data_IF_089611484740
#
_entry.id   IF_089611484740
#
_cell.length_a   1.000
_cell.length_b   1.000
_cell.length_c   1.000
_cell.angle_alpha   90.00
_cell.angle_beta   90.00
_cell.angle_gamma   90.00
#
_symmetry.space_group_name_H-M   'P 1'
#
loop_
_entity.id
_entity.type
_entity.pdbx_description
1 polymer ?
#
# COMPACT_ATOMS: atom_id res chain seq x y z
N UNK A 1 57.79 -23.79 -74.92
CA UNK A 1 56.89 -24.02 -73.87
C UNK A 1 56.73 -23.28 -72.73
N UNK A 2 55.64 -22.53 -72.66
CA UNK A 2 55.49 -21.49 -72.50
C UNK A 2 56.47 -20.58 -71.32
N UNK A 3 55.67 -19.27 -71.17
CA UNK A 3 54.81 -18.11 -70.88
C UNK A 3 54.96 -17.38 -69.83
N UNK A 4 55.17 -16.99 -69.21
CA UNK A 4 54.15 -15.93 -68.13
C UNK A 4 54.53 -16.27 -66.88
N UNK A 5 54.50 -15.19 -65.67
CA UNK A 5 54.38 -13.65 -65.80
C UNK A 5 54.94 -12.91 -64.25
N UNK A 6 55.18 -11.96 -64.45
CA UNK A 6 55.07 -10.89 -63.52
C UNK A 6 54.58 -11.02 -62.02
N UNK A 7 54.65 -11.05 -60.87
CA UNK A 7 53.86 -10.33 -59.98
C UNK A 7 54.41 -9.20 -58.71
N UNK A 8 54.48 -7.99 -58.85
CA UNK A 8 54.36 -6.97 -58.09
C UNK A 8 53.04 -7.42 -57.49
N UNK A 9 53.66 -7.30 -55.82
CA UNK A 9 52.71 -7.14 -54.47
C UNK A 9 52.73 -6.40 -53.65
N UNK A 10 52.54 -5.49 -54.21
CA UNK A 10 52.48 -4.35 -52.94
C UNK A 10 51.41 -4.76 -51.56
N UNK A 11 51.70 -4.51 -50.48
CA UNK A 11 50.48 -5.46 -49.71
C UNK A 11 51.40 -4.46 -48.36
N UNK A 12 50.80 -3.46 -48.23
CA UNK A 12 51.10 -2.30 -46.57
C UNK A 12 50.17 -3.46 -45.65
N UNK A 13 51.85 -3.34 -45.03
CA UNK A 13 51.52 -3.65 -43.05
C UNK A 13 50.58 -2.75 -42.64
N UNK A 14 49.44 -2.69 -42.79
CA UNK A 14 48.23 -2.61 -41.77
C UNK A 14 48.53 -2.41 -40.66
N UNK A 15 49.09 -1.80 -39.86
CA UNK A 15 49.25 -2.00 -38.54
C UNK A 15 47.96 -1.79 -37.55
N UNK A 16 46.98 -3.03 -37.35
CA UNK A 16 46.18 -2.81 -36.96
C UNK A 16 44.92 -2.45 -35.92
N UNK A 17 45.03 -1.16 -36.22
CA UNK A 17 44.60 0.24 -35.41
C UNK A 17 43.30 -0.30 -34.82
N UNK A 18 43.21 -1.48 -33.89
CA UNK A 18 41.91 -1.83 -33.45
C UNK A 18 41.84 -1.14 -32.30
N UNK A 19 42.61 0.00 -31.55
CA UNK A 19 42.25 0.33 -30.59
C UNK A 19 42.09 1.80 -30.24
N UNK A 20 40.91 2.39 -31.63
CA UNK A 20 40.76 4.09 -31.74
C UNK A 20 39.17 3.56 -31.87
N UNK A 21 38.23 2.38 -31.57
CA UNK A 21 36.80 3.33 -32.02
C UNK A 21 36.36 2.78 -29.89
N UNK A 22 37.31 3.03 -29.40
CA UNK A 22 36.85 3.28 -27.31
C UNK A 22 37.27 3.97 -26.84
N UNK A 23 37.47 5.73 -27.35
CA UNK A 23 37.51 6.83 -27.24
C UNK A 23 36.50 7.51 -27.39
N UNK A 24 35.29 6.92 -28.04
CA UNK A 24 34.11 8.17 -28.30
C UNK A 24 32.90 7.30 -27.95
N UNK A 25 32.78 6.94 -26.93
CA UNK A 25 31.68 5.88 -26.51
C UNK A 25 31.32 6.99 -25.08
N UNK A 26 30.25 8.00 -25.12
CA UNK A 26 29.93 9.08 -24.08
C UNK A 26 30.19 8.08 -23.11
N UNK A 27 31.24 8.77 -22.25
CA UNK A 27 31.02 7.84 -20.69
C UNK A 27 29.41 7.67 -20.04
N UNK A 28 29.28 6.70 -20.61
CA UNK A 28 27.77 6.10 -20.02
C UNK A 28 28.27 6.77 -18.11
N UNK A 29 27.32 7.66 -17.48
CA UNK A 29 27.42 7.76 -16.35
C UNK A 29 28.07 6.18 -15.46
N UNK A 30 28.85 6.86 -15.08
CA UNK A 30 29.57 5.34 -14.08
C UNK A 30 28.73 5.59 -13.02
N UNK A 31 27.58 4.80 -12.54
CA UNK A 31 27.11 4.73 -11.81
C UNK A 31 27.90 4.31 -10.47
N UNK A 32 28.27 5.46 -9.93
CA UNK A 32 29.08 5.07 -8.59
C UNK A 32 28.23 5.01 -7.66
N UNK A 33 28.20 3.63 -7.47
CA UNK A 33 27.19 3.06 -6.24
C UNK A 33 27.53 3.31 -4.99
N UNK A 34 27.86 4.92 -4.73
CA UNK A 34 28.68 4.95 -3.45
C UNK A 34 27.81 4.68 -2.31
N UNK A 35 28.14 3.39 -1.54
CA UNK A 35 27.46 2.53 -0.49
C UNK A 35 26.79 3.50 0.58
N UNK A 36 26.13 3.87 0.25
CA UNK A 36 24.97 4.85 1.84
C UNK A 36 26.09 4.10 2.93
N UNK A 37 26.36 5.04 4.11
CA UNK A 37 26.81 5.18 5.20
C UNK A 37 26.16 4.11 5.79
N UNK A 38 26.63 2.96 6.52
CA UNK A 38 26.06 1.76 6.93
C UNK A 38 25.45 1.97 8.53
N UNK A 39 26.03 3.79 9.09
CA UNK A 39 25.24 3.80 10.11
C UNK A 39 24.24 3.99 10.09
N UNK A 40 23.81 4.55 9.21
CA UNK A 40 22.20 5.29 8.86
C UNK A 40 21.32 4.02 9.32
N UNK A 41 21.36 2.86 8.52
CA UNK A 41 20.64 1.95 9.02
C UNK A 41 20.64 1.09 10.79
N UNK A 42 21.95 1.12 11.65
CA UNK A 42 21.53 1.09 12.48
C UNK A 42 21.34 1.83 13.28
N UNK A 43 21.26 3.15 13.04
CA UNK A 43 20.59 4.20 13.90
C UNK A 43 18.87 3.97 13.84
N UNK A 44 18.58 4.05 12.41
CA UNK A 44 17.67 3.48 12.12
C UNK A 44 16.98 2.47 12.72
N UNK A 45 17.35 1.27 12.85
CA UNK A 45 17.22 -0.21 13.49
C UNK A 45 16.48 0.52 14.95
N UNK A 46 17.81 0.98 15.71
CA UNK A 46 17.37 1.17 17.05
C UNK A 46 16.27 2.36 17.18
N UNK A 47 16.14 3.35 16.31
CA UNK A 47 15.16 3.80 16.16
C UNK A 47 13.34 3.44 16.01
N UNK A 48 13.54 2.49 15.30
CA UNK A 48 12.79 1.35 15.10
C UNK A 48 12.21 0.86 16.83
N UNK A 49 12.98 0.41 16.99
CA UNK A 49 13.26 -0.16 18.36
C UNK A 49 12.90 0.56 19.52
N UNK A 50 13.23 1.51 19.60
CA UNK A 50 12.89 2.43 20.02
C UNK A 50 11.33 3.13 20.66
N UNK A 51 10.62 3.28 19.19
CA UNK A 51 9.52 3.29 19.03
C UNK A 51 8.38 2.13 19.34
N UNK A 52 9.00 1.06 19.05
CA UNK A 52 7.81 -0.24 19.50
C UNK A 52 7.86 0.20 21.51
N UNK A 53 9.14 -0.31 21.79
CA UNK A 53 9.50 -0.06 23.50
C UNK A 53 8.43 1.09 23.69
N UNK A 54 8.32 2.16 23.32
CA UNK A 54 7.39 3.24 23.39
C UNK A 54 5.85 2.61 23.27
N UNK A 55 5.47 2.13 21.96
CA UNK A 55 4.35 1.97 22.01
C UNK A 55 3.91 0.88 22.66
N UNK A 56 4.72 -0.26 23.49
CA UNK A 56 4.63 -1.24 24.46
C UNK A 56 4.20 -0.25 26.00
N UNK A 57 4.88 0.53 26.19
CA UNK A 57 5.22 1.55 27.27
C UNK A 57 3.59 2.28 27.48
N UNK A 58 2.81 3.03 26.55
CA UNK A 58 1.80 3.81 25.82
C UNK A 58 0.67 2.74 25.93
N UNK A 59 1.39 1.46 25.70
CA UNK A 59 0.14 0.47 26.00
C UNK A 59 -0.57 0.21 27.91
N UNK A 60 0.28 0.66 28.42
CA UNK A 60 0.49 0.18 29.73
C UNK A 60 0.15 1.53 30.99
N UNK A 61 0.12 2.66 29.87
CA UNK A 61 -0.10 3.83 30.52
C UNK A 61 -1.36 4.15 29.87
N UNK A 62 -2.39 4.35 30.81
CA UNK A 62 -4.29 5.31 30.51
C UNK A 62 -3.60 6.40 30.48
N UNK A 63 -3.19 7.24 29.11
CA UNK A 63 -3.16 8.63 29.23
C UNK A 63 -4.72 8.70 29.08
N UNK A 64 -6.17 8.32 29.29
CA UNK A 64 -7.19 8.54 29.56
C UNK A 64 -7.20 9.28 30.68
N UNK A 65 -6.81 9.09 31.65
CA UNK A 65 -6.63 9.75 33.17
C UNK A 65 -6.28 11.17 33.14
N UNK A 66 -5.06 11.28 32.36
CA UNK A 66 -4.69 12.59 32.07
C UNK A 66 -5.14 13.63 31.44
N UNK A 67 -6.13 12.91 30.61
CA UNK A 67 -6.73 14.06 29.04
C UNK A 67 -8.26 13.41 29.06
N UNK A 68 -8.83 13.95 29.51
CA UNK A 68 -10.77 13.94 29.64
C UNK A 68 -11.06 14.07 27.82
N UNK A 69 -10.32 12.75 26.78
CA UNK A 69 -10.56 12.72 25.41
C UNK A 69 -10.99 11.30 25.48
N UNK A 70 -11.98 11.29 24.84
CA UNK A 70 -12.21 9.50 24.69
C UNK A 70 -11.88 8.87 23.64
N UNK A 71 -10.78 8.06 23.50
CA UNK A 71 -9.98 7.54 22.35
C UNK A 71 -8.81 8.06 22.36
N UNK A 72 -7.88 8.81 23.60
CA UNK A 72 -6.56 9.24 23.42
C UNK A 72 -5.62 8.54 23.33
N UNK A 73 -5.60 7.22 23.83
CA UNK A 73 -4.80 6.25 23.73
C UNK A 73 -4.83 5.90 22.14
N UNK A 74 -5.69 5.57 21.67
CA UNK A 74 -6.09 5.03 19.97
C UNK A 74 -5.31 6.25 19.34
N UNK A 75 -5.38 7.64 19.52
CA UNK A 75 -4.72 8.88 18.38
C UNK A 75 -3.47 8.85 18.10
N UNK A 76 -2.62 8.54 20.19
CA UNK A 76 -1.61 8.58 20.26
C UNK A 76 -1.39 7.12 19.90
N UNK A 77 -1.56 6.37 19.88
CA UNK A 77 -1.02 4.75 19.26
C UNK A 77 -0.59 4.58 17.61
N UNK A 78 -2.07 5.40 16.82
CA UNK A 78 -1.35 5.94 15.63
C UNK A 78 -0.65 6.42 15.13
N UNK A 79 -0.45 7.62 15.59
CA UNK A 79 0.56 8.52 15.82
C UNK A 79 1.30 7.84 15.81
N UNK A 80 2.39 7.47 16.83
CA UNK A 80 3.35 6.53 16.73
C UNK A 80 3.61 5.53 15.98
N UNK A 81 2.65 4.84 15.36
CA UNK A 81 2.59 3.57 14.14
C UNK A 81 3.01 4.52 13.32
N UNK A 82 2.61 5.41 12.61
CA UNK A 82 2.82 6.52 11.38
C UNK A 82 3.78 6.59 11.11
N UNK A 83 4.81 7.36 12.14
CA UNK A 83 5.85 7.65 12.58
C UNK A 83 6.81 6.49 12.35
N UNK A 84 6.64 5.55 12.46
CA UNK A 84 7.35 4.24 12.81
C UNK A 84 7.12 3.96 11.38
N UNK A 85 6.06 3.71 10.58
CA UNK A 85 6.26 3.48 9.01
C UNK A 85 6.70 4.68 8.32
N UNK A 86 6.77 5.74 8.41
CA UNK A 86 7.69 6.72 7.63
C UNK A 86 9.13 6.50 8.31
N UNK A 87 9.76 6.30 8.81
CA UNK A 87 10.59 6.07 8.89
C UNK A 87 11.57 4.45 8.53
N UNK A 88 10.66 3.57 8.64
CA UNK A 88 10.63 2.19 7.78
C UNK A 88 11.21 2.65 6.17
N UNK A 89 9.81 3.45 5.76
CA UNK A 89 9.80 3.38 4.12
C UNK A 89 10.80 4.32 3.80
N UNK A 90 11.16 5.55 4.71
CA UNK A 90 12.80 6.35 4.57
C UNK A 90 13.93 5.87 4.23
N UNK A 91 14.51 5.02 5.12
CA UNK A 91 15.31 4.78 5.65
C UNK A 91 16.24 3.29 5.40
N UNK A 92 15.15 2.01 5.54
CA UNK A 92 14.82 0.71 5.26
C UNK A 92 14.60 0.66 3.85
N UNK A 93 14.07 1.24 2.67
CA UNK A 93 13.31 1.24 1.59
C UNK A 93 14.09 1.94 0.92
N UNK A 94 15.15 2.64 1.44
CA UNK A 94 15.62 3.81 0.38
C UNK A 94 15.12 4.39 -0.66
N UNK A 95 14.06 5.10 0.04
CA UNK A 95 13.40 5.70 -1.03
C UNK A 95 14.00 7.15 -1.97
N UNK A 96 14.84 7.57 -1.14
CA UNK A 96 15.57 8.77 -1.76
C UNK A 96 16.44 8.20 -2.75
N UNK A 97 16.63 6.88 -3.18
CA UNK A 97 17.78 6.18 -4.32
C UNK A 97 16.65 5.29 -4.88
N UNK A 98 15.36 5.25 -4.66
CA UNK A 98 14.18 4.14 -5.55
C UNK A 98 13.77 4.82 -6.62
N UNK A 99 13.31 3.90 -7.02
CA UNK A 99 12.76 4.41 -9.02
C UNK A 99 11.67 5.38 -8.73
N UNK A 100 10.95 5.74 -9.70
CA UNK A 100 9.62 6.06 -9.41
C UNK A 100 8.52 5.89 -9.09
N UNK A 101 8.43 4.61 -9.79
CA UNK A 101 7.80 3.31 -9.70
C UNK A 101 7.35 2.94 -7.93
N UNK A 102 8.63 2.76 -7.51
CA UNK A 102 8.67 2.43 -6.10
C UNK A 102 8.22 3.61 -4.91
N UNK A 103 8.45 4.70 -5.30
CA UNK A 103 7.49 5.81 -4.82
C UNK A 103 6.09 5.98 -4.80
N UNK A 104 5.52 5.38 -6.30
CA UNK A 104 4.10 5.64 -6.79
C UNK A 104 3.31 4.31 -5.80
N UNK A 105 4.25 3.14 -5.51
CA UNK A 105 3.39 2.12 -4.66
C UNK A 105 3.25 2.76 -3.51
N UNK A 106 4.50 2.84 -3.05
CA UNK A 106 4.21 3.58 -1.30
C UNK A 106 3.27 4.46 -1.22
N UNK A 107 2.96 5.67 -2.40
CA UNK A 107 2.40 6.55 -2.26
C UNK A 107 0.50 6.14 -1.77
N UNK A 108 0.24 5.07 -2.98
CA UNK A 108 -1.13 4.07 -3.25
C UNK A 108 -1.21 3.65 -1.76
N UNK A 109 -0.17 2.67 -1.59
CA UNK A 109 -0.19 2.60 -0.12
C UNK A 109 -0.56 3.12 1.11
N UNK A 110 -0.39 4.26 1.32
CA UNK A 110 -1.21 5.44 2.22
C UNK A 110 -2.60 5.74 1.69
N UNK A 111 -2.89 6.11 0.10
CA UNK A 111 -4.30 6.46 0.06
C UNK A 111 -5.44 5.18 0.27
N UNK A 112 -4.45 4.03 0.46
CA UNK A 112 -5.13 2.77 0.47
C UNK A 112 -5.59 2.76 2.03
N UNK A 113 -4.97 3.01 2.84
CA UNK A 113 -5.08 2.75 3.75
C UNK A 113 -5.84 4.38 4.59
N UNK A 114 -5.87 5.30 3.70
CA UNK A 114 -6.64 6.47 4.19
C UNK A 114 -8.51 6.18 3.70
N UNK A 115 -8.22 5.21 2.72
CA UNK A 115 -9.83 4.80 2.35
C UNK A 115 -10.60 4.16 3.75
N UNK A 116 -9.87 2.94 3.82
CA UNK A 116 -9.75 1.83 4.76
C UNK A 116 -10.15 2.97 6.40
N UNK A 117 -9.45 3.63 6.31
CA UNK A 117 -9.76 4.55 7.87
C UNK A 117 -10.95 5.27 7.77
N UNK A 118 -11.20 5.65 6.77
CA UNK A 118 -12.40 6.15 6.66
C UNK A 118 -13.85 5.78 6.27
N UNK A 119 -13.07 4.76 5.63
CA UNK A 119 -14.78 3.07 5.38
C UNK A 119 -15.07 3.03 7.15
N UNK A 120 -14.08 2.67 8.07
CA UNK A 120 -14.24 1.89 9.33
C UNK A 120 -14.83 3.51 10.22
N UNK A 121 -14.52 4.63 10.32
CA UNK A 121 -15.38 5.68 10.66
C UNK A 121 -16.33 5.61 9.90
N UNK A 122 -17.07 5.51 8.89
CA UNK A 122 -18.03 5.18 8.07
C UNK A 122 -19.06 4.48 9.09
N UNK A 123 -18.70 3.08 9.23
CA UNK A 123 -19.19 2.30 10.25
C UNK A 123 -19.46 2.46 11.31
N UNK A 124 -18.85 2.68 12.12
CA UNK A 124 -18.78 3.61 13.49
C UNK A 124 -19.56 4.28 13.76
N UNK A 125 -19.60 5.09 12.72
CA UNK A 125 -20.79 6.19 12.99
C UNK A 125 -22.33 5.89 12.31
N UNK A 126 -22.14 4.81 11.63
CA UNK A 126 -23.53 4.60 11.43
C UNK A 126 -24.40 4.24 12.43
N UNK A 127 -25.76 4.97 12.45
CA UNK A 127 -26.90 4.25 13.15
C UNK A 127 -27.30 2.96 12.95
N UNK A 128 -27.60 2.00 14.18
CA UNK A 128 -27.94 0.79 13.54
C UNK A 128 -29.36 0.75 12.40
N UNK A 129 -29.19 0.79 11.50
CA UNK A 129 -30.23 0.91 10.47
C UNK A 129 -31.38 -0.21 11.08
N UNK A 130 -32.50 -0.27 10.99
CA UNK A 130 -33.48 -1.00 11.20
C UNK A 130 -33.45 -1.74 10.12
N UNK A 131 -33.00 -2.90 9.94
CA UNK A 131 -32.55 -4.25 9.39
C UNK A 131 -34.23 -4.86 9.54
N UNK A 132 -34.83 -4.72 8.87
CA UNK A 132 -35.97 -5.42 8.75
C UNK A 132 -37.07 -4.35 9.85
N UNK A 133 -37.82 -3.32 9.44
CA UNK A 133 -38.98 -2.76 9.96
C UNK A 133 -39.98 -4.28 10.06
N UNK A 134 -39.90 -4.89 10.92
CA UNK A 134 -40.79 -5.81 11.23
C UNK A 134 -41.91 -5.00 10.67
N UNK A 135 -42.55 -5.53 9.31
CA UNK A 135 -43.77 -5.21 8.66
C UNK A 135 -44.30 -6.14 9.89
N UNK A 136 -44.95 -5.70 11.21
CA UNK A 136 -45.73 -6.42 12.22
C UNK A 136 -47.53 -6.62 11.63
N UNK A 137 -47.81 -7.31 10.64
CA UNK A 137 -48.99 -7.79 10.12
C UNK A 137 -50.20 -7.64 10.94
N UNK A 138 -50.22 -6.77 11.72
CA UNK A 138 -51.63 -6.52 12.42
C UNK A 138 -52.65 -6.07 11.38
N UNK A 139 -53.57 -6.86 11.38
CA UNK A 139 -55.18 -7.39 11.09
C UNK A 139 -55.18 -6.03 10.47
N UNK A 140 -54.95 -4.72 11.06
CA UNK A 140 -55.13 -3.67 10.89
C UNK A 140 -54.80 -2.82 9.87
N UNK A 141 -53.70 -3.09 9.21
CA UNK A 141 -52.98 -2.94 7.96
C UNK A 141 -53.70 -4.20 6.31
N UNK A 142 -54.08 -5.10 6.98
CA UNK A 142 -54.95 -5.71 5.70
C UNK A 142 -55.75 -5.36 4.76
N UNK A 143 -55.80 -5.34 3.82
CA UNK A 143 -56.75 -4.76 2.29
C UNK A 143 -57.95 -5.72 2.50
N UNK A 144 -58.95 -5.41 3.00
CA UNK A 144 -60.29 -5.92 2.91
C UNK A 144 -60.26 -7.17 1.53
N UNK A 145 -59.40 -7.16 0.70
CA UNK A 145 -59.77 -8.62 -0.74
C UNK A 145 -59.17 -9.27 0.46
N UNK A 146 -57.91 -9.17 1.58
CA UNK A 146 -57.04 -10.68 1.96
C UNK A 146 -58.03 -11.40 2.51
N UNK A 147 -58.76 -10.60 3.85
CA UNK A 147 -59.33 -10.87 4.63
C UNK A 147 -60.82 -11.70 4.03
N UNK A 148 -61.38 -10.72 2.84
CA UNK A 148 -62.72 -11.70 2.03
C UNK A 148 -61.39 -13.41 1.67
N UNK A 149 -60.78 -13.20 1.04
CA UNK A 149 -59.80 -14.37 0.14
C UNK A 149 -59.72 -15.70 1.39
N UNK A 150 -59.50 -15.53 2.44
CA UNK A 150 -59.02 -16.14 3.92
C UNK A 150 -60.55 -16.42 4.19
N UNK A 151 -61.85 -15.69 3.94
CA UNK A 151 -62.54 -16.81 5.02
C UNK A 151 -63.94 -16.80 3.80
N UNK A 152 -63.90 -17.42 2.57
CA UNK A 152 -65.30 -18.46 1.63
C UNK A 152 -64.93 -19.62 1.68
N UNK A 153 -64.80 -20.47 2.81
CA UNK A 153 -64.64 -21.54 2.46
C UNK A 153 -64.51 -22.46 4.01
N UNK A 154 -65.28 -22.16 5.00
CA UNK A 154 -65.69 -23.43 5.88
C UNK A 154 -66.93 -23.28 6.64
N UNK A 155 -67.99 -23.19 5.56
CA UNK A 155 -69.01 -23.59 5.98
C UNK A 155 -69.83 -24.43 4.51
N UNK A 156 -69.83 -25.40 4.72
CA UNK A 156 -70.21 -26.09 4.04
C UNK A 156 -69.54 -27.83 4.17
N UNK A 157 -70.25 -28.40 5.40
CA UNK A 157 -70.44 -29.89 5.46
C UNK A 157 -70.86 -30.29 6.68
N UNK A 158 -72.22 -30.27 7.55
CA UNK A 158 -73.12 -30.47 8.28
C UNK A 158 -72.96 -32.30 7.71
N UNK A 159 -73.33 -33.01 9.12
CA UNK A 159 -74.25 -33.90 9.15
C UNK A 159 -75.19 -33.57 10.11
#
# INVERSE_FOLDING_TARGET
MATTASHSSGGGHGHGTNTRLHEDLPHYKEFHITHPPTSLFHLTGVAIAGLLVLTVVLYYIDLSKIFPINGINLIVALMVATFKAYLVIRNFMNLKGSTPLTVLWAALGFIWLLLMGGIFLDYRTRPESPGWQKMEYTAENASPNTVKKIAPEQTQSNP
#
